data_IF_278133058260
#
_entry.id   IF_278133058260
#
_cell.length_a   1.000
_cell.length_b   1.000
_cell.length_c   1.000
_cell.angle_alpha   90.00
_cell.angle_beta   90.00
_cell.angle_gamma   90.00
#
_symmetry.space_group_name_H-M   'P 1'
#
loop_
_entity.id
_entity.type
_entity.pdbx_description
1 polymer ?
#
# COMPACT_ATOMS: atom_id res chain seq x y z
N UNK A 1 -17.71 -0.49 5.10
CA UNK A 1 -16.51 -0.55 6.05
C UNK A 1 -15.40 -1.71 5.48
N UNK A 2 -14.43 -1.46 5.17
CA UNK A 2 -13.65 -2.82 4.81
C UNK A 2 -13.18 -3.61 5.92
N UNK A 3 -13.47 -5.14 5.40
CA UNK A 3 -13.14 -5.94 6.60
C UNK A 3 -11.30 -5.99 6.65
N UNK A 4 -10.93 -6.68 8.11
CA UNK A 4 -9.41 -6.83 8.76
C UNK A 4 -8.79 -7.69 7.52
N UNK A 5 -9.69 -8.41 6.86
CA UNK A 5 -8.70 -9.61 6.12
C UNK A 5 -8.34 -8.90 5.02
N UNK A 6 -9.28 -7.86 4.35
CA UNK A 6 -8.93 -7.08 3.28
C UNK A 6 -7.81 -6.07 2.96
N UNK A 7 -7.86 -5.67 4.58
CA UNK A 7 -6.95 -4.45 4.99
C UNK A 7 -5.85 -5.38 4.62
N UNK A 8 -5.56 -6.27 5.41
CA UNK A 8 -4.26 -7.10 5.67
C UNK A 8 -3.49 -6.98 4.29
N UNK A 9 -4.95 -7.83 3.19
CA UNK A 9 -4.33 -8.76 2.11
C UNK A 9 -3.68 -7.07 1.28
N UNK A 10 -4.24 -6.15 1.44
CA UNK A 10 -3.89 -5.06 0.77
C UNK A 10 -3.12 -4.29 1.05
N UNK A 11 -2.43 -4.21 2.04
CA UNK A 11 -1.40 -3.35 2.88
C UNK A 11 -0.42 -3.69 2.34
N UNK A 12 0.59 -4.52 1.85
CA UNK A 12 1.84 -4.84 1.32
C UNK A 12 1.70 -4.04 -0.23
N UNK A 13 0.90 -4.60 -0.89
CA UNK A 13 0.86 -3.61 -2.77
C UNK A 13 0.78 -2.33 -2.24
N UNK A 14 0.01 -1.72 -1.25
CA UNK A 14 -0.85 -0.29 -1.63
C UNK A 14 0.74 0.04 -0.87
N UNK A 15 1.66 -0.01 0.32
CA UNK A 15 2.42 0.11 0.51
C UNK A 15 3.66 0.32 -1.03
N UNK A 16 4.08 -0.28 -1.32
CA UNK A 16 4.89 -0.91 -2.51
C UNK A 16 4.38 0.06 -4.08
N UNK A 17 3.14 0.11 -4.41
CA UNK A 17 2.71 1.12 -4.99
C UNK A 17 2.73 2.40 -4.74
N UNK A 18 2.82 2.81 -3.56
CA UNK A 18 3.05 4.38 -2.70
C UNK A 18 4.43 4.34 -3.41
N UNK A 19 5.32 3.96 -2.76
CA UNK A 19 7.09 4.02 -2.64
C UNK A 19 7.38 3.91 -4.31
N UNK A 20 6.60 3.23 -5.06
CA UNK A 20 7.43 3.28 -6.43
C UNK A 20 7.51 4.73 -6.71
N UNK A 21 7.09 5.65 -6.68
CA UNK A 21 7.24 7.00 -7.13
C UNK A 21 8.17 7.76 -6.89
N UNK A 22 9.02 7.12 -5.43
CA UNK A 22 10.08 7.79 -4.31
C UNK A 22 9.92 6.87 -2.53
N UNK A 23 10.76 7.17 -1.93
CA UNK A 23 10.73 7.28 -0.70
C UNK A 23 9.67 8.08 -0.20
N UNK A 24 9.15 7.52 0.87
CA UNK A 24 8.52 8.07 2.23
C UNK A 24 8.76 7.97 3.31
N UNK A 25 7.63 8.26 4.32
CA UNK A 25 8.14 8.12 5.43
C UNK A 25 6.56 7.70 6.15
N UNK A 26 5.99 6.95 7.23
CA UNK A 26 5.03 6.21 7.60
C UNK A 26 3.95 7.43 7.84
N UNK A 27 4.25 8.30 8.76
CA UNK A 27 3.54 9.37 8.72
C UNK A 27 2.65 9.87 7.12
N UNK A 28 3.40 10.15 6.54
CA UNK A 28 3.12 10.77 4.80
C UNK A 28 2.01 9.36 4.46
N UNK A 29 2.86 8.26 4.21
CA UNK A 29 2.28 7.11 3.83
C UNK A 29 0.95 6.41 4.24
N UNK A 30 0.68 6.94 5.28
CA UNK A 30 -0.34 7.13 6.00
C UNK A 30 -1.75 7.97 5.75
N UNK A 31 -0.94 9.13 5.44
CA UNK A 31 -2.36 10.32 4.62
C UNK A 31 -2.46 9.91 3.50
N UNK A 32 -1.61 9.48 2.69
CA UNK A 32 -1.52 8.95 1.32
C UNK A 32 -2.61 8.02 0.84
N UNK A 33 -2.59 6.93 1.72
CA UNK A 33 -3.78 5.90 1.79
C UNK A 33 -5.14 6.68 2.08
N UNK A 34 -5.33 7.45 2.66
CA UNK A 34 -6.27 7.53 3.28
C UNK A 34 -6.88 8.68 2.41
N UNK A 35 -5.96 9.87 1.46
CA UNK A 35 -6.62 10.30 1.08
C UNK A 35 -7.13 9.90 -0.32
N UNK A 36 -6.25 8.64 -0.92
CA UNK A 36 -6.22 7.96 -2.18
C UNK A 36 -7.57 6.86 -2.04
N UNK A 37 -8.15 6.48 -0.62
CA UNK A 37 -8.97 5.78 -0.86
C UNK A 37 -10.03 6.88 -0.02
N UNK A 38 -10.23 7.89 -0.59
CA UNK A 38 -10.90 9.05 0.18
C UNK A 38 -11.93 8.90 1.32
N UNK A 39 -10.90 8.38 2.56
CA UNK A 39 -10.94 8.41 3.55
C UNK A 39 -11.57 7.01 4.20
N UNK A 40 -11.80 6.10 3.44
CA UNK A 40 -12.12 4.29 3.76
C UNK A 40 -11.36 3.56 4.46
N UNK A 41 -9.85 3.96 4.05
CA UNK A 41 -8.47 3.25 4.68
C UNK A 41 -8.17 4.36 5.43
N UNK A 42 -8.16 3.96 6.99
CA UNK A 42 -7.67 4.71 7.59
C UNK A 42 -6.73 3.76 8.71
N UNK A 43 -5.11 3.79 8.08
CA UNK A 43 -4.22 2.82 9.38
C UNK A 43 -4.02 3.82 10.15
N UNK A 44 -3.32 2.91 11.13
CA UNK A 44 -2.87 3.57 12.22
C UNK A 44 -1.32 3.36 12.47
N UNK A 45 -0.92 4.04 13.27
CA UNK A 45 1.03 3.26 13.32
C UNK A 45 1.50 2.84 13.45
N UNK A 46 0.24 2.09 14.69
CA UNK A 46 0.37 0.88 15.49
C UNK A 46 0.08 -0.58 14.34
N UNK A 47 -0.49 0.04 13.17
CA UNK A 47 -1.08 -1.04 11.81
C UNK A 47 0.45 -1.19 11.15
N UNK A 48 0.90 -0.04 10.92
CA UNK A 48 1.62 0.12 9.44
C UNK A 48 3.25 -0.40 9.69
N UNK A 49 3.83 0.20 11.03
CA UNK A 49 5.11 -0.05 11.16
C UNK A 49 5.51 -1.04 11.37
N UNK A 50 4.87 -1.94 12.30
CA UNK A 50 5.35 -3.75 12.45
C UNK A 50 5.53 -4.19 10.56
N UNK A 51 4.65 -3.97 9.61
CA UNK A 51 4.43 -4.11 8.24
C UNK A 51 5.68 -3.44 7.66
N UNK A 52 6.06 -2.57 7.83
CA UNK A 52 7.17 -1.78 7.06
C UNK A 52 8.48 -2.16 7.63
N UNK A 53 8.68 -2.76 9.15
CA UNK A 53 9.52 -3.99 9.33
C UNK A 53 9.37 -5.05 8.47
N UNK A 54 8.77 -5.95 8.70
CA UNK A 54 8.48 -6.86 7.76
C UNK A 54 9.29 -6.97 6.31
N UNK A 55 8.55 -5.85 5.88
CA UNK A 55 9.25 -5.37 4.22
C UNK A 55 10.52 -5.48 4.16
N UNK A 56 10.76 -4.65 5.15
CA UNK A 56 12.21 -4.22 4.79
C UNK A 56 13.22 -5.57 5.44
N UNK A 57 12.60 -6.39 6.35
CA UNK A 57 13.48 -7.99 6.55
C UNK A 57 13.23 -8.55 5.55
N UNK A 58 12.19 -8.25 4.83
CA UNK A 58 12.23 -9.21 3.65
C UNK A 58 12.09 -9.06 2.78
N UNK A 59 13.39 -8.14 2.27
CA UNK A 59 14.53 -6.85 1.49
C UNK A 59 13.67 -6.71 0.60
N UNK A 60 12.32 -6.14 0.23
CA UNK A 60 11.27 -5.40 -0.23
C UNK A 60 11.35 -4.14 -0.04
N UNK A 61 11.59 -3.75 1.05
CA UNK A 61 12.42 -2.28 1.31
C UNK A 61 13.88 -2.09 2.17
N UNK A 62 14.42 -0.83 1.81
CA UNK A 62 15.34 -0.41 2.61
C UNK A 62 14.78 1.23 3.21
N UNK A 63 15.18 1.64 4.45
CA UNK A 63 15.17 2.84 5.07
C UNK A 63 16.36 3.63 5.11
N UNK A 64 16.14 4.94 5.84
CA UNK A 64 17.17 5.30 6.42
C UNK A 64 16.74 6.46 7.36
N UNK A 65 17.64 7.22 8.06
CA UNK A 65 17.16 8.58 8.68
C UNK A 65 17.68 9.91 7.78
N UNK A 66 16.35 10.55 7.42
CA UNK A 66 17.18 12.20 6.95
C UNK A 66 15.99 12.91 7.88
N UNK A 67 16.39 13.99 7.80
CA UNK A 67 15.13 15.73 8.32
C UNK A 67 14.30 15.82 6.78
N UNK A 68 13.27 15.49 7.10
CA UNK A 68 11.77 15.94 6.72
C UNK A 68 12.28 17.69 6.23
N UNK A 69 11.02 18.16 4.96
CA UNK A 69 11.10 19.27 5.08
C UNK A 69 10.43 20.04 6.62
N UNK A 70 9.39 19.88 6.80
CA UNK A 70 9.30 20.32 8.52
C UNK A 70 10.41 20.76 9.13
N UNK A 71 11.86 19.55 8.83
CA UNK A 71 12.80 19.71 10.06
C UNK A 71 12.89 19.02 10.84
N UNK A 72 11.86 17.34 10.54
CA UNK A 72 11.98 16.31 11.60
C UNK A 72 12.83 15.39 11.02
N UNK A 73 13.57 14.74 12.09
CA UNK A 73 13.83 13.36 11.93
C UNK A 73 13.28 12.33 11.89
N UNK A 74 12.99 11.58 10.67
CA UNK A 74 12.18 11.07 10.04
C UNK A 74 12.61 9.56 9.37
N UNK A 75 12.22 8.41 9.61
CA UNK A 75 12.97 7.26 8.46
C UNK A 75 11.98 7.07 7.78
N UNK A 76 12.29 7.33 6.66
CA UNK A 76 12.23 7.48 4.80
C UNK A 76 12.63 5.63 4.17
N UNK A 77 10.97 5.05 3.62
CA UNK A 77 11.61 3.99 2.91
C UNK A 77 11.37 3.99 1.99
N UNK A 78 12.13 2.96 1.05
CA UNK A 78 12.28 3.25 -0.41
C UNK A 78 12.01 1.37 -0.45
N UNK A 79 11.42 1.53 -1.87
CA UNK A 79 11.30 0.28 -2.92
C UNK A 79 12.30 -0.47 -3.02
N UNK A 80 12.43 -1.62 -3.13
CA UNK A 80 13.94 -2.11 -3.61
C UNK A 80 13.59 -3.03 -5.16
N UNK A 81 14.92 -3.26 -5.75
CA UNK A 81 14.51 -4.16 -7.21
C UNK A 81 13.34 -5.20 -6.49
N UNK A 82 13.65 -6.00 -5.77
CA UNK A 82 13.05 -6.91 -5.18
C UNK A 82 11.88 -6.97 -4.91
N UNK A 83 11.76 -5.68 -4.61
CA UNK A 83 10.24 -4.95 -4.12
C UNK A 83 9.16 -4.92 -5.13
N UNK A 84 9.95 -4.33 -6.37
CA UNK A 84 9.43 -3.86 -7.77
C UNK A 84 9.03 -5.49 -8.64
N UNK A 85 9.73 -6.20 -8.22
CA UNK A 85 9.17 -7.81 -8.74
C UNK A 85 8.34 -7.98 -7.67
N UNK A 86 7.87 -7.84 -6.42
CA UNK A 86 7.10 -8.27 -5.80
C UNK A 86 5.97 -7.74 -6.42
N UNK A 87 5.99 -6.02 -6.09
CA UNK A 87 4.46 -5.59 -6.74
C UNK A 87 4.00 -5.51 -7.79
N UNK A 88 5.42 -6.02 -9.07
CA UNK A 88 4.73 -6.42 -10.21
C UNK A 88 3.56 -7.84 -10.41
N UNK A 89 3.87 -9.03 -9.43
CA UNK A 89 3.70 -10.46 -9.08
C UNK A 89 2.53 -9.83 -8.14
N UNK A 90 2.06 -8.90 -7.27
CA UNK A 90 0.80 -8.75 -6.77
C UNK A 90 -0.13 -8.15 -7.63
N UNK A 91 0.45 -7.00 -8.68
CA UNK A 91 -0.58 -6.26 -9.77
C UNK A 91 -1.07 -7.38 -10.44
N UNK A 92 -0.57 -8.52 -11.11
CA UNK A 92 -0.52 -9.48 -11.92
C UNK A 92 -1.85 -10.02 -10.88
N UNK A 93 -2.00 -10.70 -10.38
CA UNK A 93 -2.76 -11.26 -9.19
C UNK A 93 -4.00 -10.74 -8.92
N UNK A 94 -3.72 -9.36 -8.46
CA UNK A 94 -5.00 -8.45 -7.94
C UNK A 94 -5.96 -8.22 -9.27
N UNK A 95 -5.11 -7.80 -10.27
CA UNK A 95 -5.88 -7.59 -11.24
C UNK A 95 -6.44 -8.90 -12.35
N UNK A 96 -6.28 -10.04 -11.87
CA UNK A 96 -6.85 -11.29 -12.14
C UNK A 96 -8.26 -11.58 -11.65
N UNK A 97 -7.80 -11.51 -10.29
CA UNK A 97 -9.42 -11.62 -9.64
C UNK A 97 -10.04 -10.55 -9.78
N UNK A 98 -9.84 -9.15 -9.75
CA UNK A 98 -10.33 -8.29 -10.25
C UNK A 98 -11.72 -7.97 -11.50
N UNK A 99 -10.80 -8.67 -12.78
CA UNK A 99 -11.35 -9.12 -13.71
C UNK A 99 -12.06 -10.49 -13.52
N UNK A 100 -12.14 -11.00 -13.28
CA UNK A 100 -13.31 -12.33 -12.65
C UNK A 100 -14.15 -11.80 -11.98
N UNK A 101 -13.77 -10.76 -10.58
CA UNK A 101 -15.06 -10.32 -10.19
C UNK A 101 -15.88 -9.48 -10.82
N UNK A 102 -15.29 -8.32 -11.50
CA UNK A 102 -15.88 -7.49 -12.56
C UNK A 102 -16.93 -8.46 -13.46
N UNK A 103 -16.56 -9.40 -14.08
CA UNK A 103 -17.28 -10.22 -14.68
C UNK A 103 -18.67 -10.97 -14.04
N UNK A 104 -18.19 -11.18 -13.07
CA UNK A 104 -19.51 -11.77 -12.23
C UNK A 104 -20.39 -10.75 -11.80
N UNK A 105 -19.41 -9.62 -11.20
CA UNK A 105 -20.44 -8.34 -10.39
C UNK A 105 -20.82 -7.40 -11.33
N UNK A 106 -21.36 -7.65 -12.64
CA UNK A 106 -21.87 -7.06 -13.59
C UNK A 106 -22.94 -6.00 -13.54
N UNK A 107 -23.35 -4.62 -13.17
CA UNK A 107 -24.38 -3.85 -13.16
C UNK A 107 -25.48 -4.63 -13.70
N UNK A 108 -26.28 -4.56 -12.68
CA UNK A 108 -27.72 -5.26 -13.51
C UNK A 108 -28.37 -3.97 -14.52
N UNK A 109 -28.23 -4.92 -15.55
CA UNK A 109 -29.71 -3.98 -16.73
C UNK A 109 -30.16 -3.08 -15.69
N UNK A 110 -30.63 -1.81 -16.49
CA UNK A 110 -31.65 -0.70 -15.65
C UNK A 110 -32.48 -1.66 -16.31
N UNK A 111 -33.92 -1.71 -15.33
CA UNK A 111 -34.73 -2.05 -15.72
C UNK A 111 -36.26 -1.12 -15.88
N UNK A 112 -35.93 0.02 -16.53
CA UNK A 112 -36.46 1.03 -17.02
C UNK A 112 -37.45 1.11 -17.90
#
# INVERSE_FOLDING_TARGET
MISKTLIAASTKPIILSILISGEDYGYQIIQRVKEISGGTLEWSDNMLYPVLRRMEKGGLLVSRWKISREGRLRRYYRITEQGREELDSERRQWMSVNQALSKLWKPLPSLK
#
